data_IF_462089238031
#
_entry.id   IF_462089238031
#
_cell.length_a   1.000
_cell.length_b   1.000
_cell.length_c   1.000
_cell.angle_alpha   90.00
_cell.angle_beta   90.00
_cell.angle_gamma   90.00
#
_symmetry.space_group_name_H-M   'P 1'
#
loop_
_entity.id
_entity.type
_entity.pdbx_description
1 polymer ?
#
# COMPACT_ATOMS: atom_id res chain seq x y z
N UNK A 1 7.84 13.83 -5.14
CA UNK A 1 8.53 13.33 -3.70
C UNK A 1 9.54 14.28 -2.28
N UNK A 2 9.10 14.09 -1.91
CA UNK A 2 10.62 14.87 -0.84
C UNK A 2 10.92 13.69 0.15
N UNK A 3 12.56 13.77 0.49
CA UNK A 3 13.27 13.49 1.60
C UNK A 3 12.19 13.20 2.65
N UNK A 4 12.31 11.89 3.36
CA UNK A 4 11.48 12.02 4.61
C UNK A 4 12.04 12.25 5.54
N UNK A 5 12.18 12.73 6.68
CA UNK A 5 12.50 13.10 8.08
C UNK A 5 12.15 12.67 9.32
N UNK A 6 13.23 12.59 10.09
CA UNK A 6 13.16 11.69 11.34
C UNK A 6 13.18 9.85 11.05
N UNK A 7 12.99 9.41 12.40
CA UNK A 7 13.06 7.95 12.55
C UNK A 7 12.07 7.07 11.43
N UNK A 8 10.75 7.64 11.97
CA UNK A 8 9.40 6.76 11.96
C UNK A 8 8.81 7.33 10.01
N UNK A 9 8.37 6.18 9.71
CA UNK A 9 7.34 6.68 8.01
C UNK A 9 6.14 6.26 8.71
N UNK A 10 5.09 6.68 8.47
CA UNK A 10 3.71 5.84 8.74
C UNK A 10 3.49 5.93 7.22
N UNK A 11 2.42 4.87 7.52
CA UNK A 11 2.25 4.17 5.88
C UNK A 11 0.33 4.63 6.16
N UNK A 12 -0.30 5.18 4.93
CA UNK A 12 -1.79 4.62 4.53
C UNK A 12 -2.01 3.84 3.85
N UNK A 13 -2.39 2.68 3.86
CA UNK A 13 -2.66 1.80 2.19
C UNK A 13 -3.89 1.98 2.64
N UNK A 14 -4.71 1.36 1.21
CA UNK A 14 -5.57 0.78 0.81
C UNK A 14 -5.58 0.36 -0.31
N UNK A 15 -6.49 -0.89 -0.62
CA UNK A 15 -6.39 -2.29 -1.50
C UNK A 15 -8.05 -2.57 -1.94
N UNK A 16 -7.56 -2.69 -3.49
CA UNK A 16 -9.01 -2.95 -4.16
C UNK A 16 -8.14 -4.45 -5.08
N UNK A 17 -9.32 -5.25 -5.16
CA UNK A 17 -9.36 -6.10 -5.57
C UNK A 17 -11.00 -7.14 -6.14
N UNK A 18 -10.97 -7.52 -7.13
CA UNK A 18 -11.79 -8.02 -8.43
C UNK A 18 -12.07 -9.60 -7.95
N UNK A 19 -13.20 -10.11 -8.21
CA UNK A 19 -13.87 -11.67 -7.61
C UNK A 19 -12.40 -12.36 -9.42
N UNK A 20 -11.71 -11.85 -9.67
CA UNK A 20 -11.06 -12.70 -10.43
C UNK A 20 -9.84 -12.62 -9.80
N UNK A 21 -9.54 -12.04 -8.66
CA UNK A 21 -8.77 -11.80 -7.75
C UNK A 21 -7.09 -11.06 -8.12
N UNK A 22 -7.49 -10.27 -9.24
CA UNK A 22 -6.33 -9.41 -9.64
C UNK A 22 -6.72 -7.79 -8.86
N UNK A 23 -5.56 -7.13 -8.08
CA UNK A 23 -6.19 -6.24 -7.18
C UNK A 23 -4.40 -5.15 -7.40
N UNK A 24 -4.91 -4.34 -7.02
CA UNK A 24 -3.97 -2.98 -6.79
C UNK A 24 -4.04 -2.44 -5.21
N UNK A 25 -2.77 -2.80 -4.61
CA UNK A 25 -2.93 -1.46 -3.44
C UNK A 25 -2.21 -0.39 -3.64
N UNK A 26 -2.03 1.16 -3.51
CA UNK A 26 -2.07 2.15 -3.24
C UNK A 26 -2.01 2.79 -1.82
N UNK A 27 -0.58 3.23 -1.71
CA UNK A 27 -0.17 4.06 -0.21
C UNK A 27 0.79 5.24 -0.34
N UNK A 28 -0.21 5.75 0.79
CA UNK A 28 0.81 6.96 0.73
C UNK A 28 1.59 6.84 1.85
N UNK A 29 3.06 7.35 2.12
CA UNK A 29 3.99 7.48 3.04
C UNK A 29 4.49 8.85 3.80
N UNK A 30 4.09 8.94 5.08
CA UNK A 30 4.20 9.98 5.52
C UNK A 30 5.68 10.00 6.50
N UNK A 31 6.18 11.12 7.26
CA UNK A 31 6.87 11.54 8.51
C UNK A 31 5.75 12.26 9.13
N UNK A 32 6.28 12.45 10.40
CA UNK A 32 5.62 13.59 11.04
C UNK A 32 4.97 15.42 10.54
N UNK A 33 5.91 15.36 9.75
CA UNK A 33 5.39 16.84 8.89
C UNK A 33 4.23 16.54 7.67
N UNK A 34 4.28 15.33 7.45
CA UNK A 34 2.80 14.32 6.20
C UNK A 34 3.44 14.04 5.59
N UNK A 35 3.05 14.15 4.34
CA UNK A 35 3.07 12.80 3.12
C UNK A 35 4.36 13.65 2.24
N UNK A 36 5.20 12.40 2.31
CA UNK A 36 6.05 12.27 1.73
C UNK A 36 6.17 11.71 0.20
N UNK A 37 5.86 10.36 -0.18
CA UNK A 37 5.59 9.82 -1.05
C UNK A 37 4.08 8.83 -1.62
N UNK A 38 4.36 7.95 -2.83
CA UNK A 38 3.59 6.86 -2.70
C UNK A 38 3.92 5.39 -3.50
N UNK A 39 3.01 4.57 -2.80
CA UNK A 39 3.52 3.31 -3.11
C UNK A 39 2.30 2.75 -3.52
N UNK A 40 2.80 2.09 -5.05
CA UNK A 40 1.82 1.00 -5.81
C UNK A 40 2.00 -0.32 -5.83
N UNK A 41 1.17 -1.55 -5.40
CA UNK A 41 1.71 -2.26 -5.53
C UNK A 41 0.76 -3.85 -6.47
N UNK A 42 1.20 -4.27 -7.53
CA UNK A 42 0.22 -5.09 -8.03
C UNK A 42 -0.11 -6.65 -7.11
N UNK A 43 -1.44 -6.73 -6.68
CA UNK A 43 -1.43 -8.22 -5.90
C UNK A 43 -2.37 -9.03 -6.74
N UNK A 44 -2.00 -10.50 -6.18
CA UNK A 44 -3.03 -11.50 -6.72
C UNK A 44 -3.86 -11.74 -5.45
N UNK A 45 -4.78 -12.02 -5.02
CA UNK A 45 -5.51 -12.04 -4.26
C UNK A 45 -6.06 -14.00 -4.73
N UNK A 46 -5.53 -15.03 -3.80
CA UNK A 46 -6.31 -16.49 -4.22
C UNK A 46 -7.27 -16.94 -2.62
N UNK A 47 -8.19 -17.58 -3.40
CA UNK A 47 -9.31 -18.33 -2.55
C UNK A 47 -7.87 -19.67 -1.75
N UNK A 48 -8.40 -19.36 -0.17
CA UNK A 48 -7.44 -20.43 0.54
C UNK A 48 -8.44 -21.99 -0.16
N UNK A 49 -7.52 -22.42 -0.30
CA UNK A 49 -7.69 -24.50 -0.59
C UNK A 49 -8.83 -24.83 -0.12
N UNK A 50 -9.90 -25.48 -0.38
CA UNK A 50 -10.91 -26.33 0.61
C UNK A 50 -9.99 -27.66 0.73
N UNK A 51 -10.15 -27.89 1.73
CA UNK A 51 -9.52 -29.79 2.57
C UNK A 51 -10.14 -30.42 1.40
#
# INVERSE_FOLDING_TARGET
HRVPEGEWIGIRAETSYGPDGIGTTFGTLFDHTGPVGGIQQSVLVRPIPKR
#
